data_IF_327439347336
#
_entry.id   IF_327439347336
#
_cell.length_a   1.000
_cell.length_b   1.000
_cell.length_c   1.000
_cell.angle_alpha   90.00
_cell.angle_beta   90.00
_cell.angle_gamma   90.00
#
_symmetry.space_group_name_H-M   'P 1'
#
loop_
_entity.id
_entity.type
_entity.pdbx_description
1 polymer ?
#
# COMPACT_ATOMS: atom_id res chain seq x y z
N UNK A 1 14.34 36.91 -23.15
CA UNK A 1 14.20 35.64 -23.06
C UNK A 1 14.43 34.81 -22.55
N UNK A 2 13.78 33.57 -22.29
CA UNK A 2 14.62 32.51 -21.00
C UNK A 2 15.52 32.07 -22.08
N UNK A 3 16.64 31.77 -21.23
CA UNK A 3 18.12 31.47 -21.20
C UNK A 3 18.01 29.97 -21.71
N UNK A 4 18.40 29.39 -22.91
CA UNK A 4 18.23 27.79 -23.38
C UNK A 4 19.50 27.60 -22.58
N UNK A 5 19.12 26.29 -21.95
CA UNK A 5 20.79 25.54 -21.96
C UNK A 5 20.60 23.85 -22.55
N UNK A 6 21.78 23.50 -23.15
CA UNK A 6 21.72 22.07 -23.35
C UNK A 6 22.76 21.11 -22.61
N UNK A 7 21.56 20.16 -21.63
CA UNK A 7 22.33 19.13 -21.08
C UNK A 7 23.20 18.00 -21.96
N UNK A 8 23.36 17.53 -21.27
CA UNK A 8 24.09 16.14 -21.50
C UNK A 8 23.30 14.99 -20.82
N UNK A 9 22.69 13.94 -21.76
CA UNK A 9 21.90 12.84 -21.19
C UNK A 9 22.96 11.32 -21.05
N UNK A 10 23.22 11.08 -20.27
CA UNK A 10 23.87 9.43 -20.14
C UNK A 10 22.81 8.61 -19.57
N UNK A 11 22.76 7.05 -19.59
CA UNK A 11 22.34 5.89 -19.27
C UNK A 11 22.92 5.55 -18.20
N UNK A 12 21.78 5.42 -17.18
CA UNK A 12 22.19 4.79 -15.57
C UNK A 12 21.68 3.28 -15.69
N UNK A 13 22.83 2.34 -15.80
CA UNK A 13 22.63 0.90 -15.94
C UNK A 13 22.18 0.21 -17.17
N UNK A 14 20.77 -0.31 -17.19
CA UNK A 14 20.92 -0.88 -18.86
C UNK A 14 20.73 0.13 -19.71
N UNK A 15 21.14 0.10 -20.80
CA UNK A 15 21.21 1.24 -22.13
C UNK A 15 19.32 1.60 -22.20
N UNK A 16 18.94 2.35 -22.60
CA UNK A 16 18.02 2.68 -22.95
C UNK A 16 17.76 2.95 -25.15
N UNK A 17 17.30 2.52 -25.45
CA UNK A 17 17.17 2.43 -26.71
C UNK A 17 16.45 3.83 -26.71
N UNK A 18 16.87 4.38 -28.12
CA UNK A 18 16.70 6.18 -29.11
C UNK A 18 17.12 7.18 -27.30
N UNK A 19 17.90 6.87 -26.68
CA UNK A 19 17.91 7.91 -25.74
C UNK A 19 18.69 8.99 -26.59
N UNK A 20 18.11 10.01 -25.89
CA UNK A 20 18.93 11.24 -26.71
C UNK A 20 20.25 11.43 -25.96
N UNK A 21 21.62 11.49 -27.01
CA UNK A 21 23.06 12.09 -25.95
C UNK A 21 22.55 13.45 -25.42
N UNK A 22 21.50 14.48 -25.94
CA UNK A 22 21.82 15.67 -25.26
C UNK A 22 20.09 16.20 -25.70
N UNK A 23 19.42 17.16 -24.30
CA UNK A 23 18.18 17.88 -24.56
C UNK A 23 18.19 19.25 -24.10
N UNK A 24 17.68 19.35 -25.17
CA UNK A 24 17.40 21.95 -25.01
C UNK A 24 16.26 21.90 -24.12
N UNK A 25 16.67 22.58 -22.71
CA UNK A 25 15.18 23.39 -21.87
C UNK A 25 15.88 24.79 -21.60
N UNK A 26 14.54 25.32 -20.92
CA UNK A 26 15.21 26.51 -20.71
C UNK A 26 15.11 26.89 -19.06
N UNK A 27 15.92 27.37 -18.38
CA UNK A 27 16.10 27.51 -17.16
C UNK A 27 14.84 28.12 -16.29
N UNK A 28 13.75 28.43 -17.14
CA UNK A 28 11.97 28.24 -16.51
C UNK A 28 11.51 27.21 -16.70
N UNK A 29 11.98 26.28 -17.14
CA UNK A 29 11.19 24.99 -17.61
C UNK A 29 11.03 24.03 -16.84
N UNK A 30 10.08 23.63 -16.04
CA UNK A 30 10.21 22.44 -14.64
C UNK A 30 10.43 21.19 -15.29
N UNK A 31 10.64 20.23 -14.12
CA UNK A 31 11.09 18.81 -14.68
C UNK A 31 9.89 18.25 -14.83
N UNK A 32 8.61 18.47 -14.82
CA UNK A 32 8.30 17.51 -15.79
C UNK A 32 8.13 17.76 -17.38
N UNK A 33 8.81 19.30 -17.65
CA UNK A 33 8.83 19.26 -19.55
C UNK A 33 10.09 18.64 -19.44
N UNK A 34 11.18 18.53 -18.57
CA UNK A 34 12.18 17.88 -19.19
C UNK A 34 11.98 16.48 -19.06
N UNK A 35 11.05 15.88 -18.47
CA UNK A 35 10.68 14.58 -18.16
C UNK A 35 10.08 13.91 -19.69
N UNK A 36 9.23 14.50 -19.88
CA UNK A 36 8.49 14.60 -21.30
C UNK A 36 9.29 14.57 -22.34
N UNK A 37 10.12 16.06 -22.41
CA UNK A 37 11.41 15.39 -23.46
C UNK A 37 12.42 14.32 -24.65
N UNK A 38 12.82 13.89 -22.50
CA UNK A 38 13.65 12.66 -22.48
C UNK A 38 12.60 11.34 -23.30
N UNK A 39 11.20 11.43 -22.60
CA UNK A 39 10.47 10.16 -22.79
C UNK A 39 10.22 10.57 -24.36
N UNK A 40 9.50 11.47 -24.98
CA UNK A 40 9.24 11.76 -26.58
C UNK A 40 10.37 11.27 -27.24
N UNK A 41 11.25 11.86 -26.84
CA UNK A 41 12.88 11.39 -27.52
C UNK A 41 13.17 10.35 -27.47
N UNK A 42 12.88 9.27 -26.52
CA UNK A 42 13.39 7.53 -26.61
C UNK A 42 12.09 7.17 -26.85
N UNK A 43 10.86 7.32 -26.84
CA UNK A 43 10.00 6.33 -27.26
C UNK A 43 9.34 5.85 -26.00
N UNK A 44 9.95 6.44 -25.01
CA UNK A 44 9.80 5.57 -23.36
C UNK A 44 8.67 6.63 -22.10
N UNK A 45 7.95 5.52 -21.73
CA UNK A 45 6.93 5.91 -21.06
C UNK A 45 7.66 6.97 -20.07
N UNK A 46 7.30 8.22 -19.20
CA UNK A 46 7.68 9.25 -18.83
C UNK A 46 7.93 8.26 -17.42
N UNK A 47 6.62 7.87 -17.05
CA UNK A 47 6.74 7.06 -15.74
C UNK A 47 8.06 6.11 -15.60
N UNK A 48 8.29 5.84 -16.76
CA UNK A 48 9.92 4.49 -16.69
C UNK A 48 11.23 5.13 -16.88
N UNK A 49 11.12 6.75 -16.84
CA UNK A 49 12.24 7.40 -16.18
C UNK A 49 12.43 8.05 -15.09
N UNK A 50 13.87 7.71 -14.60
CA UNK A 50 14.61 8.30 -13.38
C UNK A 50 15.34 9.38 -13.69
N UNK A 51 15.09 10.53 -13.51
CA UNK A 51 16.04 11.42 -14.30
C UNK A 51 16.73 12.05 -12.76
N UNK A 52 18.48 11.77 -12.75
CA UNK A 52 19.20 12.52 -11.93
C UNK A 52 20.41 13.50 -12.34
N UNK A 53 20.72 14.31 -11.51
CA UNK A 53 21.85 14.76 -11.16
C UNK A 53 23.02 14.14 -11.64
N UNK A 54 24.15 14.62 -12.71
CA UNK A 54 25.11 14.08 -12.45
C UNK A 54 26.54 14.20 -11.20
N UNK A 55 26.48 15.58 -10.88
CA UNK A 55 27.63 16.01 -10.14
C UNK A 55 26.89 15.24 -8.89
N UNK A 56 25.71 15.27 -8.42
CA UNK A 56 25.11 14.55 -6.55
C UNK A 56 24.66 13.64 -6.39
N UNK A 57 24.03 12.81 -8.16
CA UNK A 57 22.84 11.57 -7.68
C UNK A 57 21.91 12.05 -6.95
N UNK A 58 21.62 13.46 -6.88
CA UNK A 58 20.01 13.90 -6.53
C UNK A 58 19.11 13.40 -7.49
N UNK A 59 17.83 13.43 -7.27
CA UNK A 59 16.65 12.93 -8.10
C UNK A 59 16.27 14.55 -8.77
N UNK A 60 16.18 14.70 -9.83
CA UNK A 60 15.33 15.72 -10.61
C UNK A 60 13.50 15.57 -11.00
N UNK A 61 12.32 15.67 -10.01
CA UNK A 61 11.40 15.37 -9.79
C UNK A 61 10.90 15.77 -11.03
N UNK A 62 9.64 14.84 -11.00
CA UNK A 62 8.76 14.89 -12.48
C UNK A 62 7.54 15.49 -11.96
N UNK A 63 7.88 16.85 -11.87
CA UNK A 63 6.67 17.99 -11.44
C UNK A 63 6.96 19.21 -11.92
N UNK A 64 5.89 19.93 -11.39
CA UNK A 64 5.33 21.18 -12.00
C UNK A 64 5.82 22.58 -11.48
N UNK A 65 6.90 22.22 -9.95
CA UNK A 65 6.94 23.33 -9.14
C UNK A 65 8.45 23.52 -9.56
N UNK A 66 9.34 22.08 -9.41
CA UNK A 66 10.68 22.65 -9.27
C UNK A 66 11.22 22.47 -10.93
N UNK A 67 11.78 24.02 -11.24
CA UNK A 67 12.21 24.81 -12.03
C UNK A 67 13.87 24.17 -12.57
N UNK A 68 13.96 23.83 -13.58
CA UNK A 68 15.48 23.34 -13.91
C UNK A 68 16.57 24.54 -13.06
N UNK A 69 16.16 25.67 -13.23
CA UNK A 69 17.01 26.48 -12.20
C UNK A 69 17.41 26.16 -10.83
N UNK A 70 16.04 25.65 -9.92
CA UNK A 70 16.26 25.16 -9.21
C UNK A 70 16.65 24.18 -8.60
N UNK A 71 17.03 23.54 -9.50
CA UNK A 71 18.04 22.40 -9.66
C UNK A 71 19.55 22.39 -9.70
N UNK A 72 19.80 23.78 -10.10
CA UNK A 72 21.38 23.97 -9.85
C UNK A 72 22.00 23.53 -11.31
N UNK A 73 20.99 23.21 -12.16
CA UNK A 73 21.57 22.72 -13.88
C UNK A 73 21.65 24.04 -14.63
N UNK A 74 22.89 23.75 -15.23
CA UNK A 74 23.40 24.85 -16.55
C UNK A 74 24.04 24.37 -17.37
N UNK A 75 24.36 24.94 -18.55
CA UNK A 75 24.92 24.86 -19.75
C UNK A 75 25.93 23.10 -19.39
N UNK A 76 25.78 22.01 -20.58
CA UNK A 76 26.55 21.11 -20.35
C UNK A 76 26.69 20.44 -19.16
N UNK A 77 25.84 21.03 -18.26
CA UNK A 77 25.69 19.43 -17.62
C UNK A 77 25.21 18.32 -17.68
N UNK A 78 25.71 17.61 -17.24
CA UNK A 78 25.23 16.07 -16.97
C UNK A 78 24.16 15.47 -16.85
N UNK A 79 22.88 15.05 -16.95
CA UNK A 79 21.93 14.03 -16.23
C UNK A 79 21.86 12.45 -16.75
N UNK A 80 21.53 11.73 -15.62
CA UNK A 80 21.88 10.40 -15.85
C UNK A 80 20.41 9.87 -15.94
N UNK A 81 19.82 8.79 -16.77
CA UNK A 81 18.58 8.87 -16.63
C UNK A 81 18.82 6.93 -16.83
N UNK A 82 18.10 6.59 -15.86
CA UNK A 82 17.65 5.19 -15.55
C UNK A 82 16.13 4.91 -15.91
N UNK A 83 16.07 3.41 -16.93
CA UNK A 83 14.74 2.91 -16.76
C UNK A 83 14.41 2.11 -15.97
N UNK A 84 13.16 2.61 -14.96
CA UNK A 84 12.65 1.54 -14.12
C UNK A 84 12.38 0.20 -14.50
N UNK A 85 12.07 -0.01 -15.69
CA UNK A 85 11.12 -0.98 -16.95
C UNK A 85 9.87 -0.76 -16.38
N UNK A 86 8.92 -1.75 -16.88
CA UNK A 86 7.39 -1.46 -16.94
C UNK A 86 6.77 -1.07 -15.50
N UNK A 87 5.83 0.21 -15.48
CA UNK A 87 5.41 0.90 -14.58
C UNK A 87 3.69 0.43 -14.53
N UNK A 88 3.34 0.50 -13.44
CA UNK A 88 1.77 0.49 -13.03
C UNK A 88 1.15 1.31 -11.98
N UNK A 89 0.18 1.75 -12.02
CA UNK A 89 -0.56 3.26 -11.21
C UNK A 89 -0.56 1.78 -9.74
N UNK A 90 -0.10 2.81 -8.40
CA UNK A 90 -0.68 2.09 -7.75
C UNK A 90 -1.90 1.86 -7.26
N UNK A 91 -2.48 2.95 -7.29
CA UNK A 91 -3.85 2.89 -7.02
C UNK A 91 -4.87 1.30 -8.37
N UNK A 92 -4.15 1.00 -9.40
CA UNK A 92 -4.59 -0.04 -9.70
C UNK A 92 -3.88 -1.63 -9.19
N UNK A 93 -3.00 -1.23 -8.32
CA UNK A 93 -2.44 -2.70 -8.10
C UNK A 93 -3.22 -2.83 -6.82
N UNK A 94 -3.58 -1.82 -5.92
CA UNK A 94 -4.29 -2.17 -4.66
C UNK A 94 -5.55 -2.40 -5.21
N UNK A 95 -6.59 -1.94 -5.74
CA UNK A 95 -7.61 -2.42 -6.43
C UNK A 95 -8.01 -3.62 -6.58
N UNK A 96 -6.60 -4.28 -7.82
CA UNK A 96 -6.56 -5.99 -7.83
C UNK A 96 -6.49 -6.44 -6.98
N UNK A 97 -5.37 -6.36 -5.93
CA UNK A 97 -4.65 -7.46 -5.02
C UNK A 97 -6.20 -6.86 -3.83
N UNK A 98 -7.03 -6.14 -3.65
CA UNK A 98 -8.42 -6.35 -2.48
C UNK A 98 -9.25 -7.30 -2.88
N UNK A 99 -9.62 -7.12 -4.01
CA UNK A 99 -10.53 -7.74 -5.31
C UNK A 99 -10.17 -8.98 -4.60
N UNK A 100 -9.03 -10.06 -5.04
CA UNK A 100 -9.17 -11.13 -4.44
C UNK A 100 -9.82 -11.71 -3.35
N UNK A 101 -9.67 -11.22 -2.03
CA UNK A 101 -10.25 -11.58 -0.78
C UNK A 101 -11.55 -10.85 -0.53
N UNK A 102 -11.91 -9.78 -1.48
CA UNK A 102 -13.51 -9.39 -1.58
C UNK A 102 -14.34 -9.95 -1.93
N UNK A 103 -14.11 -11.09 -3.48
CA UNK A 103 -14.80 -12.09 -3.45
C UNK A 103 -14.39 -13.76 -3.38
N UNK A 104 -12.99 -13.73 -3.04
CA UNK A 104 -13.05 -14.98 -2.73
C UNK A 104 -14.21 -16.06 -1.11
N UNK A 105 -14.39 -14.92 -0.31
CA UNK A 105 -15.17 -15.35 0.81
C UNK A 105 -16.33 -15.95 0.28
N UNK A 106 -17.10 -15.03 -0.48
CA UNK A 106 -18.42 -15.23 -0.98
C UNK A 106 -18.66 -16.39 -1.82
N UNK A 107 -17.28 -16.35 -2.90
CA UNK A 107 -17.38 -17.73 -3.82
C UNK A 107 -16.80 -18.98 -2.69
N UNK A 108 -16.27 -19.26 -2.14
CA UNK A 108 -15.88 -20.29 -1.01
C UNK A 108 -16.91 -20.75 0.44
N UNK A 109 -18.01 -19.58 0.53
CA UNK A 109 -19.23 -19.50 1.18
C UNK A 109 -20.13 -20.62 0.48
N UNK A 110 -20.64 -20.53 -0.58
CA UNK A 110 -21.71 -20.41 -1.53
C UNK A 110 -21.33 -21.26 -2.71
N UNK A 111 -21.80 -20.75 -3.92
CA UNK A 111 -21.08 -21.80 -5.12
C UNK A 111 -20.27 -22.37 -5.18
N UNK A 112 -19.08 -22.15 -4.59
CA UNK A 112 -18.11 -23.69 -4.48
C UNK A 112 -18.13 -24.01 -3.35
N UNK A 113 -18.98 -24.28 -2.60
CA UNK A 113 -19.12 -24.99 -1.29
C UNK A 113 -19.00 -26.19 -1.78
N UNK A 114 -19.67 -27.09 -2.50
CA UNK A 114 -19.77 -28.35 -2.43
C UNK A 114 -18.46 -28.69 -3.50
N UNK A 115 -18.14 -28.23 -4.27
CA UNK A 115 -16.92 -28.51 -5.06
C UNK A 115 -16.02 -28.35 -3.95
N UNK A 116 -15.62 -27.34 -3.12
CA UNK A 116 -14.54 -27.80 -2.08
C UNK A 116 -13.93 -28.45 -1.53
N UNK A 117 -15.06 -28.96 -0.59
CA UNK A 117 -15.35 -30.23 0.51
C UNK A 117 -16.53 -31.74 0.07
N UNK A 118 -15.02 -31.74 -1.17
CA UNK A 118 -15.97 -33.18 -1.46
C UNK A 118 -15.68 -34.45 -0.92
N UNK A 119 -14.59 -34.17 0.59
CA UNK A 119 -14.13 -35.18 1.03
C UNK A 119 -14.89 -34.76 2.78
N UNK A 120 -16.17 -34.68 2.51
CA UNK A 120 -17.46 -34.66 3.25
C UNK A 120 -18.63 -35.46 2.37
N UNK A 121 -19.21 -36.62 3.47
CA UNK A 121 -20.07 -37.45 2.88
C UNK A 121 -21.12 -36.25 3.03
N UNK A 122 -21.54 -35.20 4.04
CA UNK A 122 -22.69 -34.24 4.39
C UNK A 122 -22.00 -32.78 4.62
N UNK A 123 -22.25 -32.03 3.34
CA UNK A 123 -21.93 -30.58 3.82
C UNK A 123 -23.45 -29.85 3.78
N UNK A 124 -23.56 -29.57 5.58
CA UNK A 124 -24.18 -28.63 5.99
C UNK A 124 -24.10 -27.11 5.53
N UNK A 125 -25.05 -26.45 5.52
CA UNK A 125 -25.37 -25.13 4.78
C UNK A 125 -24.27 -24.40 6.36
N UNK A 126 -23.53 -23.33 5.74
CA UNK A 126 -22.88 -22.26 6.71
C UNK A 126 -23.58 -22.08 7.39
N UNK A 127 -22.94 -22.20 8.83
CA UNK A 127 -23.39 -21.65 9.86
C UNK A 127 -23.51 -19.97 10.42
N UNK A 128 -24.16 -19.14 10.88
CA UNK A 128 -23.73 -18.18 11.15
C UNK A 128 -23.21 -17.35 11.55
N UNK A 129 -21.71 -17.95 12.47
CA UNK A 129 -20.72 -17.99 12.54
C UNK A 129 -19.48 -17.47 11.29
N UNK A 130 -19.67 -18.62 10.34
CA UNK A 130 -19.40 -18.18 9.26
C UNK A 130 -20.06 -17.19 7.86
N UNK A 131 -20.76 -17.18 8.27
CA UNK A 131 -21.63 -15.89 7.47
C UNK A 131 -21.08 -14.74 8.27
N UNK A 132 -21.00 -14.33 9.36
CA UNK A 132 -20.59 -13.40 9.60
C UNK A 132 -19.38 -12.93 9.32
N UNK A 133 -18.62 -13.76 9.33
CA UNK A 133 -16.52 -14.01 9.30
C UNK A 133 -16.80 -13.22 7.59
N UNK A 134 -17.82 -14.11 6.59
CA UNK A 134 -17.74 -13.69 5.70
C UNK A 134 -17.94 -11.91 5.08
N UNK A 135 -19.21 -11.98 5.66
CA UNK A 135 -19.58 -9.97 5.87
C UNK A 135 -18.47 -9.53 6.41
N UNK A 136 -17.61 -9.66 7.51
CA UNK A 136 -16.28 -8.92 7.63
C UNK A 136 -15.64 -8.62 6.96
N UNK A 137 -15.15 -10.20 6.22
CA UNK A 137 -14.08 -9.77 5.11
C UNK A 137 -14.40 -9.26 4.48
N UNK A 138 -15.48 -9.31 3.40
CA UNK A 138 -16.41 -8.40 2.65
C UNK A 138 -16.62 -6.59 3.06
N UNK A 139 -16.77 -6.64 4.31
CA UNK A 139 -16.59 -4.99 4.81
C UNK A 139 -15.19 -4.60 4.70
N UNK A 140 -14.19 -5.20 5.43
CA UNK A 140 -13.06 -4.93 5.20
C UNK A 140 -12.51 -4.51 3.66
N UNK A 141 -12.79 -5.48 2.66
CA UNK A 141 -12.69 -5.43 1.71
C UNK A 141 -13.25 -4.22 0.71
N UNK A 142 -14.04 -4.19 1.71
CA UNK A 142 -14.56 -2.73 0.69
C UNK A 142 -13.81 -1.67 0.91
N UNK A 143 -14.34 -1.49 2.46
CA UNK A 143 -13.58 -0.11 2.91
C UNK A 143 -12.25 0.10 2.14
N UNK A 144 -11.20 -1.26 2.09
CA UNK A 144 -10.53 -1.27 1.32
C UNK A 144 -10.14 -0.35 0.16
N UNK A 145 -10.79 -1.06 -1.03
CA UNK A 145 -11.59 -0.19 -2.02
C UNK A 145 -11.80 0.56 -1.83
N UNK A 146 -12.74 1.16 -1.00
CA UNK A 146 -12.78 2.45 -0.58
C UNK A 146 -11.73 3.75 -0.67
N UNK A 147 -11.26 3.06 0.23
CA UNK A 147 -10.18 3.93 0.85
C UNK A 147 -8.56 4.44 -0.51
N UNK A 148 -8.51 3.42 -1.22
CA UNK A 148 -7.51 2.96 -2.40
C UNK A 148 -8.43 4.22 -3.29
N UNK A 149 -9.60 4.32 -3.80
CA UNK A 149 -10.09 4.78 -4.75
C UNK A 149 -10.11 6.50 -4.19
N UNK A 150 -10.95 6.83 -2.85
CA UNK A 150 -11.22 7.90 -2.67
C UNK A 150 -10.70 8.75 -1.22
N UNK A 151 -9.88 8.16 -0.54
CA UNK A 151 -8.95 8.41 0.47
C UNK A 151 -7.29 8.56 0.19
N UNK A 152 -6.91 7.62 -0.18
CA UNK A 152 -4.95 7.66 -0.53
C UNK A 152 -4.83 8.50 -1.34
N UNK A 153 -3.74 9.18 -0.50
CA UNK A 153 -2.95 9.92 -1.54
C UNK A 153 -1.57 9.69 -1.90
N UNK A 154 -1.12 9.00 -2.85
CA UNK A 154 0.05 8.47 -3.12
C UNK A 154 0.90 9.28 -3.28
N UNK A 155 2.09 9.13 -3.06
CA UNK A 155 3.39 9.36 -2.69
C UNK A 155 4.13 9.51 -4.13
N UNK A 156 3.85 8.54 -4.66
CA UNK A 156 4.48 8.26 -6.52
C UNK A 156 3.50 8.00 -7.23
N UNK A 157 2.88 8.50 -8.14
CA UNK A 157 1.78 8.29 -9.21
C UNK A 157 2.15 6.25 -9.96
N UNK A 158 3.22 5.66 -9.64
CA UNK A 158 3.62 4.03 -10.41
C UNK A 158 4.51 3.36 -9.29
N UNK A 159 4.04 2.38 -9.50
CA UNK A 159 5.28 1.34 -9.24
C UNK A 159 5.74 0.31 -10.33
N UNK A 160 7.03 -0.27 -10.21
CA UNK A 160 7.17 -1.51 -10.70
C UNK A 160 6.02 -2.75 -11.14
N UNK A 161 5.91 -2.76 -12.62
CA UNK A 161 4.35 -3.66 -12.74
C UNK A 161 4.41 -5.02 -12.27
N UNK A 162 5.64 -5.83 -12.31
CA UNK A 162 6.07 -7.33 -11.23
C UNK A 162 5.42 -7.15 -10.25
N UNK A 163 5.68 -5.95 -9.61
CA UNK A 163 4.30 -5.73 -8.01
C UNK A 163 3.86 -6.52 -7.63
N UNK A 164 2.42 -6.18 -8.77
CA UNK A 164 1.52 -6.81 -8.55
C UNK A 164 1.08 -8.31 -8.93
N UNK A 165 2.14 -8.98 -9.25
CA UNK A 165 1.89 -10.45 -8.79
C UNK A 165 2.09 -10.93 -7.39
N UNK A 166 3.42 -10.07 -7.27
CA UNK A 166 3.57 -10.16 -5.16
C UNK A 166 3.08 -10.20 -4.33
N UNK A 167 1.95 -9.19 -4.83
CA UNK A 167 0.78 -8.06 -3.61
C UNK A 167 -0.12 -8.66 -3.88
N UNK A 168 -0.86 -9.52 -4.87
CA UNK A 168 -1.84 -10.00 -5.11
C UNK A 168 -1.70 -11.27 -4.92
N UNK A 169 -0.12 -12.27 -4.68
CA UNK A 169 -0.61 -13.46 -4.30
C UNK A 169 -0.47 -13.07 -2.44
N UNK A 170 -0.03 -12.44 -1.73
CA UNK A 170 0.27 -12.34 -0.79
C UNK A 170 -1.49 -12.12 -0.29
N UNK A 171 -2.09 -10.98 -1.11
CA UNK A 171 -3.68 -11.27 -0.35
C UNK A 171 -4.62 -12.30 -1.13
N UNK A 172 -4.33 -12.90 -2.10
CA UNK A 172 -5.52 -13.94 -3.14
C UNK A 172 -4.90 -14.98 -2.35
N UNK A 173 -3.49 -15.36 -1.87
CA UNK A 173 -3.83 -17.26 -1.57
C UNK A 173 -3.47 -16.93 0.23
N UNK A 174 -3.10 -15.31 0.79
CA UNK A 174 -3.12 -15.51 2.13
C UNK A 174 -4.63 -15.59 2.85
N UNK A 175 -5.15 -14.33 2.18
CA UNK A 175 -6.56 -13.89 2.73
C UNK A 175 -7.46 -14.05 2.49
N UNK A 176 -7.53 -14.08 1.00
CA UNK A 176 -8.84 -14.64 0.49
C UNK A 176 -8.74 -16.17 0.35
N UNK A 177 -7.81 -17.20 -0.11
CA UNK A 177 -7.60 -18.47 -0.60
C UNK A 177 -7.57 -19.35 0.65
N UNK A 178 -6.71 -19.25 1.68
CA UNK A 178 -6.03 -19.81 2.97
C UNK A 178 -7.11 -19.28 3.92
N UNK A 179 -7.67 -17.91 4.42
CA UNK A 179 -8.55 -18.24 4.97
C UNK A 179 -9.85 -18.72 4.59
N UNK A 180 -10.50 -17.82 3.66
CA UNK A 180 -11.73 -18.60 2.87
C UNK A 180 -11.83 -20.18 3.22
N UNK A 181 -10.46 -20.97 2.58
CA UNK A 181 -11.00 -22.52 2.59
C UNK A 181 -10.47 -23.03 4.02
N UNK A 182 -10.27 -22.72 5.00
CA UNK A 182 -10.21 -23.08 6.08
C UNK A 182 -10.89 -22.56 7.60
N UNK A 183 -11.67 -21.43 7.37
CA UNK A 183 -12.69 -21.41 8.22
C UNK A 183 -14.09 -21.74 7.81
N UNK A 184 -14.19 -21.79 6.26
CA UNK A 184 -15.69 -22.28 6.24
C UNK A 184 -15.90 -23.53 5.51
N UNK A 185 -14.87 -24.45 6.32
CA UNK A 185 -14.77 -25.85 6.17
C UNK A 185 -16.31 -26.32 7.41
N UNK A 186 -16.66 -27.78 6.59
CA UNK A 186 -17.47 -28.28 7.69
C UNK A 186 -17.33 -28.22 9.02
N UNK A 187 -16.10 -28.61 8.99
CA UNK A 187 -15.66 -28.79 10.69
C UNK A 187 -14.96 -28.29 11.36
N UNK A 188 -14.89 -26.31 10.68
CA UNK A 188 -14.33 -25.57 11.01
C UNK A 188 -14.85 -25.07 12.34
N UNK A 189 -13.85 -24.59 13.80
CA UNK A 189 -14.60 -23.89 14.82
C UNK A 189 -15.44 -23.06 14.77
N UNK A 190 -15.36 -22.37 13.93
CA UNK A 190 -16.60 -20.87 13.06
C UNK A 190 -17.89 -22.14 12.69
N UNK A 191 -17.75 -23.52 12.32
CA UNK A 191 -18.64 -24.33 11.74
C UNK A 191 -19.69 -24.37 12.89
N UNK A 192 -19.48 -24.31 13.94
CA UNK A 192 -19.98 -25.02 15.16
C UNK A 192 -21.54 -24.39 15.40
N UNK A 193 -22.53 -24.63 15.68
CA UNK A 193 -23.72 -24.62 16.28
C UNK A 193 -23.78 -24.26 17.29
N UNK A 194 -22.97 -23.91 18.41
CA UNK A 194 -22.74 -23.52 19.64
C UNK A 194 -21.21 -22.78 19.82
N UNK A 195 -20.84 -21.33 19.23
CA UNK A 195 -19.56 -20.80 19.24
C UNK A 195 -19.56 -20.00 20.78
N UNK A 196 -17.95 -19.86 21.04
CA UNK A 196 -18.12 -19.24 22.09
C UNK A 196 -18.25 -17.69 22.30
N UNK A 197 -19.45 -17.30 23.05
CA UNK A 197 -20.03 -15.59 22.76
C UNK A 197 -18.89 -15.25 22.93
N UNK A 198 -18.25 -15.30 24.61
CA UNK A 198 -17.04 -13.89 24.43
C UNK A 198 -15.81 -13.94 23.01
N UNK A 199 -15.83 -14.78 22.53
CA UNK A 199 -14.66 -14.68 21.87
C UNK A 199 -15.71 -13.98 19.97
N UNK A 200 -16.75 -14.57 20.22
CA UNK A 200 -17.89 -13.70 19.27
C UNK A 200 -18.21 -12.30 19.63
N UNK A 201 -18.58 -12.25 20.16
CA UNK A 201 -18.97 -10.85 20.67
C UNK A 201 -17.57 -9.89 21.14
N UNK A 202 -16.30 -9.85 21.71
CA UNK A 202 -15.40 -9.38 22.13
C UNK A 202 -14.68 -9.49 20.39
N UNK A 203 -14.50 -10.13 19.44
CA UNK A 203 -13.93 -10.27 18.48
C UNK A 203 -14.94 -9.15 17.48
N UNK A 204 -16.30 -9.22 17.55
CA UNK A 204 -17.12 -8.37 16.90
C UNK A 204 -16.73 -6.76 17.43
N UNK A 205 -17.09 -6.65 18.63
CA UNK A 205 -16.23 -5.30 19.07
C UNK A 205 -15.13 -4.64 18.99
N UNK A 206 -13.81 -5.47 19.21
CA UNK A 206 -12.81 -4.93 18.32
C UNK A 206 -12.59 -4.76 16.91
N UNK A 207 -13.48 -5.58 16.06
CA UNK A 207 -13.09 -5.53 14.69
C UNK A 207 -13.84 -4.22 14.61
N UNK A 208 -15.09 -4.15 14.85
CA UNK A 208 -15.74 -2.60 14.34
C UNK A 208 -15.13 -1.39 15.05
N UNK A 209 -14.66 -1.24 16.17
CA UNK A 209 -14.00 -0.50 16.83
C UNK A 209 -12.16 -0.09 15.53
N UNK A 210 -11.42 -1.28 15.65
CA UNK A 210 -10.47 -0.76 15.23
C UNK A 210 -10.52 -0.82 13.53
N UNK A 211 -11.25 -0.87 12.60
CA UNK A 211 -12.33 -0.58 11.27
C UNK A 211 -12.26 0.85 11.21
N UNK A 212 -13.12 1.52 12.24
CA UNK A 212 -12.98 2.84 12.28
C UNK A 212 -12.23 3.95 12.77
N UNK A 213 -11.50 3.21 14.03
CA UNK A 213 -9.77 3.98 13.96
C UNK A 213 -8.93 3.77 13.01
N UNK A 214 -8.97 2.52 12.07
CA UNK A 214 -7.68 2.59 11.05
C UNK A 214 -8.90 3.99 10.13
N UNK A 215 -9.66 4.06 9.78
CA UNK A 215 -10.31 4.94 8.40
C UNK A 215 -10.04 6.47 9.19
N UNK A 216 -10.15 6.41 10.41
CA UNK A 216 -9.78 7.94 11.27
C UNK A 216 -8.29 8.32 10.69
N UNK A 217 -7.52 6.53 10.86
CA UNK A 217 -6.27 7.16 10.92
C UNK A 217 -5.95 7.66 9.09
N UNK A 218 -6.20 7.00 9.00
CA UNK A 218 -6.58 7.33 7.02
C UNK A 218 -6.43 8.28 6.50
N UNK A 219 -7.85 8.91 6.96
CA UNK A 219 -8.30 10.40 6.87
C UNK A 219 -6.96 11.10 7.24
N UNK A 220 -6.56 11.09 8.54
CA UNK A 220 -5.39 11.82 8.95
C UNK A 220 -4.24 12.13 7.96
N UNK A 221 -4.21 10.93 7.88
CA UNK A 221 -2.65 10.90 6.65
C UNK A 221 -3.12 11.24 5.28
N UNK A 222 -4.23 11.33 4.67
CA UNK A 222 -5.06 11.64 3.32
C UNK A 222 -4.81 13.23 3.43
N UNK A 223 -4.67 14.00 4.94
CA UNK A 223 -5.50 15.67 5.19
C UNK A 223 -3.90 16.35 5.40
N UNK A 224 -2.86 15.11 6.00
CA UNK A 224 -1.30 15.46 5.76
C UNK A 224 -0.78 16.39 4.56
N UNK A 225 -1.45 15.92 3.31
CA UNK A 225 -0.89 16.03 2.17
C UNK A 225 -1.66 16.82 1.09
N UNK A 226 -1.02 18.08 0.91
CA UNK A 226 -1.59 18.76 0.52
C UNK A 226 -2.35 18.53 -1.31
N UNK A 227 -3.28 18.73 -1.86
CA UNK A 227 -3.56 18.05 -3.24
C UNK A 227 -2.11 18.53 -4.33
N UNK A 228 -1.61 17.26 -4.70
CA UNK A 228 -0.45 18.07 -5.92
C UNK A 228 0.66 17.77 -5.12
N UNK A 229 0.86 17.50 -4.04
CA UNK A 229 1.70 17.70 -3.21
C UNK A 229 2.81 16.66 -2.47
N UNK A 230 4.02 16.48 -2.93
CA UNK A 230 5.05 15.57 -2.31
C UNK A 230 5.12 15.55 -0.64
N UNK A 231 4.36 16.90 0.04
CA UNK A 231 4.74 17.18 1.12
C UNK A 231 3.95 16.50 2.06
N UNK A 232 4.67 16.14 3.45
CA UNK A 232 4.27 15.35 4.26
C UNK A 232 4.34 16.50 5.89
N UNK A 233 3.29 16.08 6.40
CA UNK A 233 3.51 17.12 8.00
C UNK A 233 3.75 15.77 8.86
N UNK A 234 3.87 16.17 10.56
CA UNK A 234 3.64 15.19 11.52
C UNK A 234 2.73 15.10 11.87
N UNK A 235 1.70 13.57 11.21
CA UNK A 235 0.72 13.36 12.07
C UNK A 235 -0.16 13.63 13.49
N UNK A 236 -0.66 14.17 14.16
CA UNK A 236 -1.59 14.03 15.25
C UNK A 236 -2.71 13.67 15.34
N UNK A 237 -3.17 13.23 16.24
CA UNK A 237 -4.63 12.71 16.28
C UNK A 237 -4.53 11.42 16.98
N UNK A 238 -5.80 10.59 17.13
CA UNK A 238 -6.07 9.46 17.86
C UNK A 238 -4.70 8.61 17.51
N UNK A 239 -4.40 7.79 18.09
CA UNK A 239 -3.44 6.81 18.25
C UNK A 239 -2.03 7.57 17.44
N UNK A 240 -1.93 8.55 16.84
CA UNK A 240 -1.02 9.05 16.70
C UNK A 240 0.21 9.85 17.82
N UNK A 241 -0.81 9.65 19.07
CA UNK A 241 0.21 10.32 20.39
C UNK A 241 1.15 8.79 21.12
N UNK A 242 0.30 7.77 20.80
CA UNK A 242 0.74 6.62 21.35
C UNK A 242 1.47 5.64 20.80
N UNK A 243 1.53 5.36 19.03
CA UNK A 243 2.66 4.77 18.13
C UNK A 243 2.61 5.60 16.62
N UNK A 244 3.25 5.27 16.37
CA UNK A 244 3.93 5.91 14.75
C UNK A 244 3.10 5.57 13.34
N UNK A 245 2.67 4.34 13.54
CA UNK A 245 1.58 4.19 12.35
C UNK A 245 0.30 3.73 13.50
N UNK A 246 -0.87 4.21 13.90
CA UNK A 246 -1.76 4.05 14.17
C UNK A 246 -2.71 2.99 13.44
N UNK A 247 -2.80 3.17 11.87
CA UNK A 247 -3.29 2.65 10.69
C UNK A 247 -3.19 1.26 10.66
N UNK A 248 -1.36 1.17 11.22
CA UNK A 248 -0.95 -0.59 11.13
C UNK A 248 -1.55 -1.20 12.53
N UNK A 249 -1.53 -0.44 13.42
CA UNK A 249 -2.36 -0.81 14.36
C UNK A 249 -3.42 -1.35 14.55
N UNK A 250 -4.59 -0.59 14.04
CA UNK A 250 -5.57 -0.90 13.79
C UNK A 250 -5.91 -1.66 13.27
N UNK A 251 -5.25 -1.93 12.07
CA UNK A 251 -5.09 -3.42 11.04
C UNK A 251 -4.94 -3.82 11.83
N UNK A 252 -4.21 -4.11 12.25
CA UNK A 252 -3.89 -5.76 13.19
C UNK A 252 -4.91 -6.18 14.21
N UNK A 253 -5.48 -4.73 14.86
CA UNK A 253 -6.88 -5.64 15.92
C UNK A 253 -7.77 -5.94 15.12
N UNK A 254 -7.93 -5.23 13.91
CA UNK A 254 -9.14 -5.71 13.51
C UNK A 254 -9.10 -7.45 12.83
N UNK A 255 -7.64 -7.61 12.35
CA UNK A 255 -7.52 -8.74 12.16
C UNK A 255 -7.16 -9.97 13.32
N UNK A 256 -7.30 -9.54 14.34
CA UNK A 256 -7.33 -9.97 16.08
C UNK A 256 -8.46 -10.37 16.15
N UNK A 257 -9.28 -9.42 15.74
CA UNK A 257 -11.20 -9.26 15.82
C UNK A 257 -11.55 -10.44 15.04
N UNK A 258 -11.34 -10.33 13.72
CA UNK A 258 -11.89 -11.63 12.44
C UNK A 258 -11.28 -12.51 13.34
N UNK A 259 -10.27 -12.91 14.16
CA UNK A 259 -9.32 -14.31 14.58
C UNK A 259 -10.01 -14.86 15.63
N UNK A 260 -10.49 -14.09 16.58
CA UNK A 260 -11.72 -14.41 17.70
C UNK A 260 -13.06 -14.37 16.79
N UNK A 261 -13.86 -14.05 16.51
CA UNK A 261 -14.86 -14.42 15.35
C UNK A 261 -14.78 -15.38 15.07
N UNK A 262 -13.76 -15.93 14.31
CA UNK A 262 -13.61 -17.01 13.32
C UNK A 262 -13.71 -18.30 14.44
N UNK A 263 -13.31 -18.17 15.55
CA UNK A 263 -13.41 -19.44 16.75
C UNK A 263 -11.65 -19.72 16.94
N UNK A 264 -10.86 -18.65 16.88
CA UNK A 264 -9.23 -18.42 16.86
C UNK A 264 -9.14 -19.55 15.25
N UNK A 265 -9.20 -19.39 14.76
CA UNK A 265 -8.74 -19.83 13.29
C UNK A 265 -7.66 -19.81 12.75
N UNK A 266 -6.80 -20.85 12.83
CA UNK A 266 -5.43 -20.83 12.66
C UNK A 266 -5.19 -20.14 11.05
N UNK A 267 -6.15 -20.18 10.09
CA UNK A 267 -5.51 -19.73 9.13
C UNK A 267 -5.61 -17.95 9.11
N UNK A 268 -6.41 -17.36 10.05
CA UNK A 268 -6.69 -16.02 10.31
C UNK A 268 -5.68 -15.35 10.93
N UNK A 269 -4.98 -16.68 12.13
CA UNK A 269 -3.57 -16.36 12.76
C UNK A 269 -2.52 -15.96 12.02
N UNK A 270 -2.19 -17.02 11.02
CA UNK A 270 -1.14 -17.15 10.15
C UNK A 270 -1.39 -15.66 9.34
N UNK A 271 -2.22 -14.88 8.83
CA UNK A 271 -2.41 -14.33 7.95
C UNK A 271 -2.06 -13.09 8.93
N UNK A 272 -2.33 -12.72 10.20
CA UNK A 272 -2.64 -11.64 11.02
C UNK A 272 -0.55 -11.62 11.02
N UNK A 273 -0.06 -12.73 11.37
CA UNK A 273 1.04 -12.83 11.62
C UNK A 273 1.84 -12.31 10.55
N UNK A 274 1.86 -13.01 9.41
CA UNK A 274 2.40 -12.44 8.50
C UNK A 274 2.32 -11.28 7.96
N UNK A 275 1.10 -10.36 8.28
CA UNK A 275 0.77 -9.12 7.30
C UNK A 275 1.40 -7.91 8.80
N UNK A 276 1.33 -8.51 10.29
CA UNK A 276 1.72 -7.83 11.18
C UNK A 276 3.37 -7.34 10.68
N UNK A 277 4.04 -8.76 10.87
CA UNK A 277 5.45 -8.63 10.38
C UNK A 277 6.05 -7.82 9.31
N UNK A 278 5.29 -7.69 8.11
CA UNK A 278 5.32 -6.59 7.17
C UNK A 278 4.65 -5.12 7.66
N UNK A 279 3.96 -5.19 8.11
CA UNK A 279 3.34 -3.83 8.44
C UNK A 279 4.70 -3.19 9.86
N UNK A 280 4.95 -4.34 10.62
CA UNK A 280 6.02 -3.82 11.18
C UNK A 280 7.47 -3.54 10.78
N UNK A 281 8.16 -4.00 9.42
CA UNK A 281 8.84 -3.43 8.77
C UNK A 281 8.88 -2.29 8.21
N UNK A 282 7.42 -2.30 7.55
CA UNK A 282 7.26 -0.51 6.98
C UNK A 282 7.46 0.67 8.18
N UNK A 283 6.76 0.37 9.35
CA UNK A 283 6.29 1.03 10.45
C UNK A 283 7.86 1.60 11.08
N UNK A 284 8.67 0.64 10.71
CA UNK A 284 10.08 1.33 11.00
C UNK A 284 10.90 1.83 10.31
N UNK A 285 10.70 1.84 8.75
CA UNK A 285 11.04 2.59 7.73
C UNK A 285 10.70 4.15 7.67
N UNK A 286 9.53 4.00 8.50
CA UNK A 286 8.47 5.41 8.25
C UNK A 286 9.01 6.09 9.57
N UNK A 287 9.26 5.45 10.77
CA UNK A 287 9.75 5.94 11.80
C UNK A 287 10.98 6.50 11.60
N UNK A 288 12.06 5.82 11.11
CA UNK A 288 13.74 6.45 10.51
C UNK A 288 12.85 7.64 9.79
N UNK A 289 12.37 7.20 8.76
CA UNK A 289 12.40 8.40 7.74
C UNK A 289 11.82 9.94 8.61
N UNK A 290 10.92 9.77 9.16
CA UNK A 290 10.42 11.04 10.47
C UNK A 290 11.17 11.71 11.41
N UNK A 291 12.16 10.94 11.50
CA UNK A 291 13.32 11.29 12.49
C UNK A 291 14.19 12.06 11.66
N UNK A 292 14.61 11.61 10.35
CA UNK A 292 15.37 11.85 9.40
C UNK A 292 14.85 13.69 9.06
N UNK A 293 13.38 13.39 8.33
CA UNK A 293 13.10 14.49 7.81
C UNK A 293 12.35 15.52 8.31
N UNK A 294 12.11 15.45 10.16
CA UNK A 294 11.22 16.52 11.16
C UNK A 294 12.61 16.48 12.20
N UNK A 295 13.45 15.78 12.18
CA UNK A 295 14.70 16.39 13.16
C UNK A 295 13.94 16.71 14.77
N UNK A 296 13.98 17.60 15.45
CA UNK A 296 13.82 17.89 16.67
C UNK A 296 12.10 18.02 16.47
N UNK A 297 11.57 18.33 15.48
CA UNK A 297 10.27 18.68 15.54
C UNK A 297 9.75 17.12 15.56
N UNK A 298 10.28 16.22 15.30
CA UNK A 298 9.30 15.03 15.51
C UNK A 298 9.90 14.43 16.90
N UNK A 299 8.84 14.19 17.82
CA UNK A 299 9.33 13.20 19.09
C UNK A 299 9.01 12.04 18.68
N UNK A 300 10.23 11.34 19.37
CA UNK A 300 10.16 9.81 19.15
C UNK A 300 9.22 9.31 19.86
N UNK A 301 8.19 8.48 19.38
CA UNK A 301 7.24 7.61 19.82
C UNK A 301 8.08 6.48 20.59
N UNK A 302 6.77 5.74 21.78
CA UNK A 302 7.43 5.33 22.61
C UNK A 302 7.09 3.67 21.83
N UNK A 303 6.46 3.89 20.72
CA UNK A 303 6.11 2.29 19.95
C UNK A 303 6.23 2.70 18.36
N UNK A 304 6.27 1.85 17.39
CA UNK A 304 6.19 2.30 16.02
C UNK A 304 4.67 1.75 15.90
N UNK A 305 3.89 0.47 16.73
CA UNK A 305 3.05 -0.32 15.38
C UNK A 305 1.97 -0.35 17.36
N UNK A 306 2.84 -1.45 17.82
CA UNK A 306 1.99 -1.67 19.25
C UNK A 306 2.05 -0.74 20.21
N UNK A 307 1.50 -0.24 21.14
CA UNK A 307 1.54 0.40 22.23
C UNK A 307 2.22 -0.70 23.10
N UNK A 308 3.74 -0.21 24.08
CA UNK A 308 3.85 -0.95 25.12
C UNK A 308 4.90 -2.05 24.26
N UNK A 309 4.68 -2.63 23.10
CA UNK A 309 5.40 -4.13 22.79
C UNK A 309 6.66 -3.47 21.64
N UNK A 310 6.04 -3.14 20.77
CA UNK A 310 7.47 -2.60 19.48
C UNK A 310 7.04 -1.33 18.71
#
# INVERSE_FOLDING_TARGET
>A
MASKITLAVEPRGKPIKKLPKTVTVTLSSNGEELHNAIAEASGASVHRLRITKGSDRSVIPNDKRTTIDDTGLRESSVIHVKDLGPQIAWRTVFIIEYLGPLLIPALFLYPLRPLLYLNFDNIPAPSDTQVLVCALLTLHFLKREYETIFVHRFSSATMPARNIFKNSAHYWALSGFNIAYWVFRPDAGAATAHPNPVLLYAGLALFIFSELANLNAHMVLRDLRRPGTTERGIPHGFGFSWVTCPNYCFEILAWIGVFLVSQLSWSVLVFTLVSGLQMWSWGWKKEKRYRKEFGDKYKKKRTVILPFLC
#
